data_IF_973568252356
#
_entry.id   IF_973568252356
#
_cell.length_a   1.000
_cell.length_b   1.000
_cell.length_c   1.000
_cell.angle_alpha   90.00
_cell.angle_beta   90.00
_cell.angle_gamma   90.00
#
_symmetry.space_group_name_H-M   'P 1'
#
loop_
_entity.id
_entity.type
_entity.pdbx_description
1 polymer ?
#
# COMPACT_ATOMS: atom_id res chain seq x y z
N UNK A 1 -24.61 -59.12 10.06
CA UNK A 1 -25.85 -58.98 9.26
C UNK A 1 -25.08 -59.36 7.92
N UNK A 2 -25.59 -60.47 6.78
CA UNK A 2 -24.53 -60.99 6.09
C UNK A 2 -25.24 -60.42 4.85
N UNK A 3 -24.50 -59.46 3.63
CA UNK A 3 -25.17 -58.86 2.82
C UNK A 3 -24.82 -59.66 1.77
N UNK A 4 -25.57 -59.79 0.35
CA UNK A 4 -25.57 -60.48 -0.61
C UNK A 4 -24.20 -59.29 -1.68
N UNK A 5 -23.61 -60.03 -2.22
CA UNK A 5 -22.48 -58.92 -2.95
C UNK A 5 -23.17 -57.81 -4.24
N UNK A 6 -25.02 -58.58 -4.25
CA UNK A 6 -25.50 -57.06 -5.44
C UNK A 6 -26.54 -56.14 -4.70
N UNK A 7 -26.32 -56.96 -3.12
CA UNK A 7 -27.09 -55.56 -2.28
C UNK A 7 -26.28 -55.19 -1.09
N UNK A 8 -25.02 -54.96 -1.11
CA UNK A 8 -24.03 -54.05 -0.36
C UNK A 8 -24.85 -52.93 0.31
N UNK A 9 -25.25 -52.96 1.24
CA UNK A 9 -25.67 -51.48 2.04
C UNK A 9 -24.78 -50.19 1.67
N UNK A 10 -25.57 -49.27 1.46
CA UNK A 10 -24.42 -48.31 2.04
C UNK A 10 -23.92 -48.09 3.25
N UNK A 11 -22.66 -46.86 2.97
CA UNK A 11 -22.37 -46.64 4.70
C UNK A 11 -23.15 -46.34 5.19
N UNK A 12 -24.21 -45.12 4.98
CA UNK A 12 -25.34 -44.79 5.48
C UNK A 12 -25.99 -45.91 6.23
N UNK A 13 -26.44 -46.81 5.54
CA UNK A 13 -27.29 -47.70 5.79
C UNK A 13 -26.58 -48.68 7.17
N UNK A 14 -25.16 -48.82 6.65
CA UNK A 14 -24.47 -49.57 8.03
C UNK A 14 -24.53 -48.83 9.17
N UNK A 15 -24.25 -47.35 9.00
CA UNK A 15 -24.57 -46.60 10.57
C UNK A 15 -25.47 -46.89 11.20
N UNK A 16 -26.97 -46.71 10.51
CA UNK A 16 -27.88 -46.87 10.85
C UNK A 16 -28.66 -47.92 11.72
N UNK A 17 -27.76 -49.34 10.82
CA UNK A 17 -27.71 -50.59 11.28
C UNK A 17 -26.92 -50.93 12.70
N UNK A 18 -25.88 -50.24 12.81
CA UNK A 18 -24.73 -50.22 13.76
C UNK A 18 -25.49 -49.44 14.67
N UNK A 19 -26.38 -48.23 14.99
CA UNK A 19 -26.96 -47.71 16.12
C UNK A 19 -28.14 -48.40 16.80
N UNK A 20 -28.50 -49.38 15.60
CA UNK A 20 -30.03 -49.86 16.08
C UNK A 20 -31.20 -49.26 15.38
N UNK A 21 -30.93 -48.24 14.44
CA UNK A 21 -32.09 -47.34 14.01
C UNK A 21 -32.43 -47.74 12.95
N UNK A 22 -33.35 -47.90 12.45
CA UNK A 22 -34.61 -47.67 11.10
C UNK A 22 -33.76 -47.00 9.64
N UNK A 23 -33.28 -47.41 9.16
CA UNK A 23 -32.99 -46.82 7.89
C UNK A 23 -34.21 -46.61 7.11
N UNK A 24 -34.43 -45.42 6.76
CA UNK A 24 -35.20 -45.04 5.46
C UNK A 24 -35.05 -44.45 4.36
N UNK A 25 -34.94 -44.76 2.88
CA UNK A 25 -34.62 -43.95 2.38
C UNK A 25 -35.19 -42.98 1.47
N UNK A 26 -36.34 -42.65 2.01
CA UNK A 26 -36.79 -41.23 1.46
C UNK A 26 -36.37 -40.17 2.82
N UNK A 27 -36.22 -40.32 3.73
CA UNK A 27 -35.82 -39.08 5.07
C UNK A 27 -34.10 -39.43 4.38
N UNK A 28 -33.52 -40.33 3.97
CA UNK A 28 -32.30 -40.08 3.86
C UNK A 28 -31.87 -39.24 2.40
N UNK A 29 -32.87 -39.44 1.77
CA UNK A 29 -32.78 -38.35 0.60
C UNK A 29 -32.76 -36.99 0.75
N UNK A 30 -34.08 -36.83 1.42
CA UNK A 30 -34.44 -35.13 2.20
C UNK A 30 -33.35 -34.83 2.82
N UNK A 31 -32.85 -35.51 3.77
CA UNK A 31 -30.88 -35.46 4.25
C UNK A 31 -29.96 -34.86 3.81
N UNK A 32 -29.89 -36.17 2.47
CA UNK A 32 -28.97 -35.48 1.48
C UNK A 32 -29.12 -34.08 0.67
N UNK A 33 -30.44 -33.73 0.42
CA UNK A 33 -30.99 -32.53 -0.25
C UNK A 33 -30.97 -31.29 0.63
N UNK A 34 -31.03 -32.05 2.07
CA UNK A 34 -30.80 -30.33 2.84
C UNK A 34 -29.19 -30.16 3.23
N UNK A 35 -28.52 -30.80 2.89
CA UNK A 35 -27.02 -31.02 3.31
C UNK A 35 -26.15 -30.21 2.29
N UNK A 36 -26.72 -30.99 0.50
CA UNK A 36 -26.29 -30.19 -0.42
C UNK A 36 -27.06 -28.48 -0.42
N UNK A 37 -27.85 -28.32 -0.16
CA UNK A 37 -28.97 -27.07 -0.09
C UNK A 37 -27.58 -26.23 0.98
N UNK A 38 -27.41 -26.55 2.32
CA UNK A 38 -26.25 -26.34 2.88
C UNK A 38 -25.21 -26.05 2.64
N UNK A 39 -24.81 -26.71 2.03
CA UNK A 39 -23.24 -26.62 1.18
C UNK A 39 -23.34 -25.75 0.03
N UNK A 40 -24.08 -25.66 -0.92
CA UNK A 40 -24.05 -24.57 -1.48
C UNK A 40 -24.52 -23.18 -0.74
N UNK A 41 -24.95 -23.12 -0.06
CA UNK A 41 -25.22 -21.49 1.16
C UNK A 41 -23.81 -21.41 1.90
N UNK A 42 -23.19 -22.38 2.00
CA UNK A 42 -22.03 -22.08 2.70
C UNK A 42 -20.65 -21.59 1.51
N UNK A 43 -21.21 -22.06 0.28
CA UNK A 43 -20.22 -21.68 -0.46
C UNK A 43 -20.43 -20.81 -1.44
N UNK A 44 -21.95 -19.97 -1.67
CA UNK A 44 -21.83 -18.65 -1.43
C UNK A 44 -21.68 -18.09 -0.90
N UNK A 45 -21.95 -18.21 1.03
CA UNK A 45 -21.43 -17.11 1.94
C UNK A 45 -19.72 -17.33 2.02
N UNK A 46 -19.19 -17.98 1.69
CA UNK A 46 -17.60 -18.12 0.98
C UNK A 46 -17.41 -17.10 0.43
N UNK A 47 -17.92 -16.84 -0.74
CA UNK A 47 -17.53 -16.29 -1.99
C UNK A 47 -18.31 -14.94 -1.53
N UNK A 48 -19.30 -14.45 -0.74
CA UNK A 48 -19.51 -13.35 -0.51
C UNK A 48 -18.64 -12.67 -0.05
N UNK A 49 -17.42 -13.10 0.61
CA UNK A 49 -16.23 -12.56 1.51
C UNK A 49 -16.48 -12.28 2.92
N UNK A 50 -15.81 -11.60 3.48
CA UNK A 50 -16.50 -10.70 5.10
C UNK A 50 -17.49 -10.08 5.06
N UNK A 51 -18.20 -9.65 5.29
CA UNK A 51 -19.04 -8.95 4.92
C UNK A 51 -18.41 -7.14 5.84
N UNK A 52 -17.87 -6.46 4.89
CA UNK A 52 -17.73 -5.34 5.24
C UNK A 52 -18.86 -4.06 6.38
N UNK A 53 -18.29 -4.46 7.59
CA UNK A 53 -19.24 -3.75 8.51
C UNK A 53 -18.42 -2.09 8.44
N UNK A 54 -18.73 -1.48 7.63
CA UNK A 54 -18.32 0.48 7.76
C UNK A 54 -19.42 0.37 9.45
N UNK A 55 -18.59 0.67 10.06
CA UNK A 55 -19.17 2.07 10.96
C UNK A 55 -20.12 2.89 10.98
N UNK A 56 -21.11 3.74 11.24
CA UNK A 56 -21.68 4.97 10.41
C UNK A 56 -20.98 5.98 10.50
N UNK A 57 -20.02 6.31 11.61
CA UNK A 57 -19.25 7.27 11.63
C UNK A 57 -17.54 6.95 12.16
N UNK A 58 -16.21 7.24 11.10
CA UNK A 58 -15.22 7.24 11.57
C UNK A 58 -14.84 7.93 12.98
N UNK A 59 -14.34 7.38 13.79
CA UNK A 59 -14.00 7.73 14.81
C UNK A 59 -12.82 8.70 15.25
N UNK A 60 -12.07 8.64 13.76
CA UNK A 60 -10.48 9.74 13.99
C UNK A 60 -11.70 10.92 13.25
N UNK A 61 -12.80 11.12 13.00
CA UNK A 61 -13.30 12.51 12.72
C UNK A 61 -13.72 13.16 14.09
N UNK A 62 -14.02 12.59 15.20
CA UNK A 62 -14.34 13.04 16.60
C UNK A 62 -13.26 13.83 17.09
N UNK A 63 -12.02 13.19 16.55
CA UNK A 63 -10.27 13.77 17.70
C UNK A 63 -9.60 14.19 16.39
N UNK A 64 -10.63 15.09 15.44
CA UNK A 64 -9.37 15.42 13.91
C UNK A 64 -8.80 16.47 14.52
N UNK A 65 -9.27 17.60 15.56
CA UNK A 65 -8.90 18.56 16.16
C UNK A 65 -7.43 18.02 17.35
N UNK A 66 -7.18 16.59 17.52
CA UNK A 66 -6.16 16.30 18.18
C UNK A 66 -5.37 16.06 17.60
N UNK A 67 -5.87 15.29 16.54
CA UNK A 67 -4.82 14.98 15.29
C UNK A 67 -4.13 15.43 14.64
N UNK A 68 -4.95 16.90 14.26
CA UNK A 68 -4.20 18.20 13.28
C UNK A 68 -4.47 17.62 12.00
N UNK A 69 -5.28 17.10 11.79
CA UNK A 69 -5.15 17.66 9.87
C UNK A 69 -4.86 18.60 9.21
N UNK A 70 -4.76 19.91 9.94
CA UNK A 70 -4.50 21.42 8.99
C UNK A 70 -3.07 21.69 10.17
N UNK A 71 -2.85 21.21 11.21
CA UNK A 71 -1.25 21.12 11.63
C UNK A 71 -0.47 20.78 10.77
N UNK A 72 -0.76 19.00 10.77
CA UNK A 72 0.44 18.57 9.32
C UNK A 72 0.64 19.22 8.17
N UNK A 73 -0.75 19.81 7.79
CA UNK A 73 -0.16 20.85 6.55
C UNK A 73 0.60 21.36 7.02
N UNK A 74 0.21 22.57 7.27
CA UNK A 74 1.17 23.51 7.61
C UNK A 74 2.70 23.36 8.35
N UNK A 75 2.41 22.49 9.22
CA UNK A 75 4.06 22.01 9.66
C UNK A 75 5.04 21.73 8.22
N UNK A 76 4.31 20.44 7.28
CA UNK A 76 4.67 20.36 6.49
C UNK A 76 4.98 21.47 5.30
N UNK A 77 4.73 22.54 5.48
CA UNK A 77 4.99 23.68 4.31
C UNK A 77 5.79 24.23 5.33
N UNK A 78 6.07 24.24 6.39
CA UNK A 78 7.34 25.08 7.48
C UNK A 78 8.48 24.23 7.34
N UNK A 79 8.36 23.10 7.17
CA UNK A 79 9.87 22.25 6.60
C UNK A 79 10.14 22.83 5.58
N UNK A 80 9.54 23.15 4.40
CA UNK A 80 10.52 23.94 3.21
C UNK A 80 11.69 24.70 3.24
N UNK A 81 12.62 24.56 2.96
CA UNK A 81 13.74 25.09 3.20
C UNK A 81 13.78 26.20 2.19
N UNK A 82 13.94 27.32 2.97
CA UNK A 82 13.81 28.20 2.02
C UNK A 82 14.81 28.90 1.03
N UNK A 83 14.41 28.02 -0.41
CA UNK A 83 15.78 27.98 -1.24
C UNK A 83 16.36 29.94 -1.65
N UNK A 84 15.20 30.44 -1.31
CA UNK A 84 15.84 31.89 -1.25
C UNK A 84 17.48 32.87 -0.12
N UNK A 85 17.37 31.77 0.83
CA UNK A 85 18.20 32.41 1.61
C UNK A 85 19.87 32.14 0.99
N UNK A 86 20.62 33.15 0.73
CA UNK A 86 21.94 33.54 0.13
C UNK A 86 21.68 33.67 -1.54
N UNK A 87 20.53 33.10 -2.12
CA UNK A 87 20.51 33.95 -3.21
C UNK A 87 19.97 35.16 -3.74
N UNK A 88 21.19 36.16 -4.14
CA UNK A 88 20.70 37.77 -4.80
C UNK A 88 20.64 37.88 -5.77
N UNK A 89 19.25 38.53 -6.17
CA UNK A 89 19.45 38.70 -7.26
C UNK A 89 19.77 38.95 -8.41
N UNK A 90 19.92 38.81 -9.64
CA UNK A 90 21.14 39.09 -10.64
C UNK A 90 20.90 41.22 -10.93
N UNK A 91 19.54 41.39 -10.65
CA UNK A 91 19.42 43.05 -10.55
C UNK A 91 20.28 43.15 -9.56
N UNK A 92 20.66 42.84 -8.16
CA UNK A 92 21.31 43.51 -7.27
C UNK A 92 22.79 43.13 -6.96
N UNK A 93 23.35 42.03 -8.23
CA UNK A 93 24.73 41.89 -7.99
C UNK A 93 25.46 42.79 -8.46
N UNK A 94 26.68 42.98 -8.05
CA UNK A 94 27.76 43.99 -8.23
C UNK A 94 28.55 43.86 -9.57
N UNK A 95 28.47 42.24 -9.91
CA UNK A 95 28.98 41.18 -10.94
C UNK A 95 27.94 41.29 -11.96
N UNK A 96 28.09 41.55 -13.15
CA UNK A 96 26.80 41.02 -13.67
C UNK A 96 27.19 40.74 -15.29
N UNK A 97 28.90 40.10 -14.71
CA UNK A 97 29.59 38.70 -16.14
C UNK A 97 29.05 37.70 -16.36
N UNK A 98 29.14 36.88 -17.29
CA UNK A 98 29.08 35.80 -16.96
C UNK A 98 30.26 35.40 -16.30
N UNK A 99 30.33 33.56 -15.67
CA UNK A 99 31.00 32.99 -15.29
C UNK A 99 32.31 32.97 -15.94
N UNK A 100 31.59 32.51 -17.18
CA UNK A 100 32.33 32.20 -18.44
C UNK A 100 33.83 33.43 -18.09
N UNK A 101 33.22 34.60 -18.84
CA UNK A 101 34.18 35.89 -18.94
C UNK A 101 34.50 36.09 -17.52
N UNK A 102 34.55 36.13 -16.28
CA UNK A 102 35.24 36.41 -15.50
C UNK A 102 36.40 35.23 -15.25
N UNK A 103 36.20 33.71 -15.69
CA UNK A 103 37.29 33.13 -16.17
C UNK A 103 38.21 32.93 -16.65
N UNK A 104 37.87 33.61 -17.89
CA UNK A 104 38.79 34.17 -18.93
C UNK A 104 39.41 35.14 -18.83
N UNK A 105 39.41 36.43 -17.92
CA UNK A 105 39.47 37.35 -17.25
C UNK A 105 40.62 37.16 -16.44
N UNK A 106 40.62 36.15 -15.60
CA UNK A 106 40.97 35.71 -14.61
C UNK A 106 42.65 34.98 -14.91
N UNK A 107 42.14 34.00 -16.21
CA UNK A 107 43.42 33.75 -16.76
C UNK A 107 44.32 34.49 -17.62
N UNK A 108 43.61 35.70 -18.14
CA UNK A 108 44.89 36.30 -18.82
C UNK A 108 45.11 37.23 -18.32
N UNK A 109 44.90 37.95 -17.07
CA UNK A 109 45.59 38.53 -15.98
C UNK A 109 46.55 37.49 -14.91
N UNK A 110 46.24 36.62 -15.30
CA UNK A 110 47.41 35.62 -14.32
C UNK A 110 48.37 35.27 -15.56
N UNK A 111 48.10 35.14 -16.47
CA UNK A 111 49.12 35.48 -17.91
C UNK A 111 49.96 36.52 -17.73
N UNK A 112 49.73 37.23 -18.05
CA UNK A 112 49.83 38.84 -17.70
C UNK A 112 51.61 39.05 -16.76
N UNK A 113 50.55 39.02 -15.54
CA UNK A 113 51.36 38.65 -13.99
C UNK A 113 52.52 37.82 -14.44
N UNK A 114 52.56 36.93 -14.89
CA UNK A 114 53.73 36.17 -15.11
C UNK A 114 54.60 36.50 -15.75
N UNK A 115 54.34 37.10 -17.34
CA UNK A 115 55.14 37.26 -17.99
C UNK A 115 55.94 38.53 -17.51
N UNK A 116 55.10 39.59 -16.83
CA UNK A 116 55.77 40.78 -16.51
C UNK A 116 56.83 39.86 -15.11
N UNK A 117 56.72 39.05 -14.03
CA UNK A 117 57.43 38.51 -13.33
C UNK A 117 58.89 38.21 -14.48
N UNK A 118 58.66 37.10 -15.10
CA UNK A 118 59.50 36.42 -16.23
C UNK A 118 60.51 37.93 -16.09
N UNK A 119 59.98 38.91 -17.40
CA UNK A 119 60.39 40.26 -17.67
C UNK A 119 61.25 41.11 -16.83
N UNK A 120 60.77 40.98 -15.21
CA UNK A 120 61.87 41.56 -14.24
C UNK A 120 62.72 41.27 -13.83
N UNK A 121 62.93 39.74 -14.20
CA UNK A 121 63.72 39.00 -13.62
C UNK A 121 65.19 38.51 -14.54
N UNK A 122 64.96 39.00 -15.90
CA UNK A 122 65.82 39.34 -16.63
C UNK A 122 66.91 40.43 -16.69
#
# INVERSE_FOLDING_TARGET
MLFKKEFAPCDEELEAYRRGEEWDPRQAEERRRMKEAAQRQAEEEALRGPAEVTPPSDYKDKYSHLIGRVAAKDAAQAMEANKAYGCVPVANKRDTRSIEEAMNEIRAKKRLRQSEEEAKSS
#
